data_IF_808833130272
#
_entry.id   IF_808833130272
#
_cell.length_a   1.000
_cell.length_b   1.000
_cell.length_c   1.000
_cell.angle_alpha   90.00
_cell.angle_beta   90.00
_cell.angle_gamma   90.00
#
_symmetry.space_group_name_H-M   'P 1'
#
loop_
_entity.id
_entity.type
_entity.pdbx_description
1 polymer ?
#
# COMPACT_ATOMS: atom_id res chain seq x y z
N UNK A 1 -26.98 23.57 2.14
CA UNK A 1 -27.13 24.37 2.65
C UNK A 1 -27.97 24.75 4.02
N UNK A 2 -27.05 24.61 5.03
CA UNK A 2 -27.57 25.06 6.32
C UNK A 2 -26.24 26.12 6.99
N UNK A 3 -26.31 26.91 7.53
CA UNK A 3 -25.14 28.51 7.78
C UNK A 3 -25.57 28.60 9.17
N UNK A 4 -24.41 28.19 9.91
CA UNK A 4 -24.59 29.19 11.93
C UNK A 4 -23.57 29.79 11.48
N UNK A 5 -23.61 30.84 12.19
CA UNK A 5 -22.54 31.23 12.55
C UNK A 5 -22.57 32.38 13.79
N UNK A 6 -20.72 32.47 13.57
CA UNK A 6 -20.29 33.22 15.24
C UNK A 6 -20.87 34.49 15.33
N UNK A 7 -20.53 35.02 16.57
CA UNK A 7 -21.15 36.19 17.27
C UNK A 7 -19.30 36.85 17.69
N UNK A 8 -19.20 37.82 16.80
CA UNK A 8 -18.28 39.40 17.83
C UNK A 8 -19.01 39.96 18.31
N UNK A 9 -18.24 40.81 19.47
CA UNK A 9 -18.66 42.14 19.74
C UNK A 9 -17.33 42.69 20.90
N UNK A 10 -16.68 43.52 20.87
CA UNK A 10 -16.73 44.82 20.28
C UNK A 10 -15.52 45.48 21.15
N UNK A 11 -15.22 46.19 20.19
CA UNK A 11 -14.12 47.39 20.63
C UNK A 11 -14.16 48.53 21.74
N UNK A 12 -12.99 49.14 22.10
CA UNK A 12 -12.64 50.06 23.08
C UNK A 12 -11.29 50.44 22.50
N UNK A 13 -11.40 51.99 22.02
CA UNK A 13 -9.66 52.01 21.83
C UNK A 13 -9.46 53.48 22.69
N UNK A 14 -8.40 53.70 23.03
CA UNK A 14 -7.74 55.08 23.96
C UNK A 14 -6.47 55.04 23.37
N UNK A 15 -6.08 56.02 23.15
CA UNK A 15 -4.94 56.93 22.81
C UNK A 15 -4.07 58.00 23.86
N UNK A 16 -3.06 58.02 23.27
CA UNK A 16 -1.90 58.95 23.36
C UNK A 16 -0.89 58.70 24.75
N UNK A 17 -0.07 58.79 24.78
CA UNK A 17 1.09 59.36 25.66
C UNK A 17 2.14 58.67 25.77
N UNK A 18 3.64 59.62 25.10
CA UNK A 18 4.72 59.33 25.15
C UNK A 18 5.82 59.91 26.39
N UNK A 19 6.72 59.24 26.13
CA UNK A 19 8.06 60.07 27.16
C UNK A 19 8.57 59.40 28.44
N UNK A 20 9.79 59.11 28.24
CA UNK A 20 10.72 58.59 29.23
C UNK A 20 10.90 59.97 30.20
N UNK A 21 11.43 59.31 31.58
CA UNK A 21 13.06 59.45 31.79
C UNK A 21 14.11 58.48 32.69
N UNK A 22 14.83 58.32 32.09
CA UNK A 22 16.39 58.18 32.87
C UNK A 22 15.97 58.11 34.34
N UNK A 23 17.02 56.90 34.64
CA UNK A 23 17.94 56.63 35.51
C UNK A 23 18.42 57.46 36.77
N UNK A 24 19.70 56.65 37.94
CA UNK A 24 20.66 55.73 38.01
C UNK A 24 21.18 54.73 39.27
N UNK A 25 22.03 54.12 39.39
CA UNK A 25 22.75 53.80 40.33
C UNK A 25 23.03 52.52 40.41
N UNK A 26 24.78 51.71 40.13
CA UNK A 26 25.78 51.78 40.86
C UNK A 26 26.59 51.29 39.57
N UNK A 27 28.08 51.92 38.96
CA UNK A 27 28.61 50.46 39.36
C UNK A 27 29.64 50.89 39.89
N UNK A 28 30.85 49.75 40.01
CA UNK A 28 32.07 50.17 39.65
C UNK A 28 32.71 49.21 38.80
N UNK A 29 33.69 49.29 37.97
CA UNK A 29 34.61 48.56 36.82
C UNK A 29 35.86 48.16 37.86
N UNK A 30 36.38 46.98 37.54
CA UNK A 30 38.05 46.66 36.82
C UNK A 30 37.94 45.63 36.03
N UNK A 31 38.77 46.44 35.27
CA UNK A 31 39.21 45.72 34.00
C UNK A 31 39.72 44.23 34.05
N UNK A 32 39.08 43.84 32.97
CA UNK A 32 40.51 42.25 32.48
C UNK A 32 40.32 41.11 32.72
N UNK A 33 39.48 40.26 31.91
CA UNK A 33 40.31 39.13 31.42
C UNK A 33 39.18 38.52 30.52
N UNK A 34 38.97 38.29 28.91
CA UNK A 34 38.86 37.33 27.74
C UNK A 34 37.56 37.14 27.80
N UNK A 35 37.06 37.39 26.49
CA UNK A 35 35.82 37.18 25.86
C UNK A 35 35.71 35.71 25.85
N UNK A 36 35.27 34.96 27.20
CA UNK A 36 35.45 33.40 26.90
C UNK A 36 33.80 33.08 26.98
N UNK A 37 32.80 34.23 27.08
CA UNK A 37 31.26 34.35 26.60
C UNK A 37 31.02 33.55 25.08
N UNK A 38 31.97 34.06 24.28
CA UNK A 38 31.35 34.13 22.65
C UNK A 38 32.12 32.47 22.71
N UNK A 39 32.44 31.83 23.32
CA UNK A 39 32.88 30.50 23.12
C UNK A 39 31.88 29.33 24.00
N UNK A 40 30.73 29.46 24.78
CA UNK A 40 30.13 28.84 25.18
C UNK A 40 28.73 28.65 24.75
N UNK A 41 28.16 29.17 23.68
CA UNK A 41 27.13 28.45 22.62
C UNK A 41 27.65 27.26 22.33
N UNK A 42 27.35 26.17 22.97
CA UNK A 42 27.58 24.95 22.65
C UNK A 42 26.26 24.80 21.32
N UNK A 43 25.98 25.13 20.02
CA UNK A 43 25.71 25.40 19.34
C UNK A 43 25.28 26.90 18.53
N UNK A 44 25.89 27.48 17.52
CA UNK A 44 25.71 27.45 16.53
C UNK A 44 26.89 27.92 15.69
N UNK A 45 27.26 27.46 14.29
CA UNK A 45 26.26 28.05 13.19
C UNK A 45 25.99 27.30 11.99
N UNK A 46 25.40 26.12 12.74
CA UNK A 46 25.21 24.91 11.43
C UNK A 46 23.38 25.25 12.18
N UNK A 47 22.55 26.25 11.49
CA UNK A 47 21.23 26.34 11.67
C UNK A 47 20.82 25.33 10.05
N UNK A 48 21.36 24.38 10.36
CA UNK A 48 20.86 23.25 8.95
C UNK A 48 19.32 22.11 9.48
N UNK A 49 18.36 23.03 9.53
CA UNK A 49 17.28 21.88 9.45
C UNK A 49 16.83 21.37 8.03
N UNK A 50 17.45 19.88 7.79
CA UNK A 50 17.31 19.12 7.43
C UNK A 50 15.19 18.69 6.93
N UNK A 51 14.24 19.38 6.77
CA UNK A 51 12.83 19.70 6.44
C UNK A 51 13.22 18.52 5.03
N UNK A 52 13.18 17.63 5.14
CA UNK A 52 13.11 16.03 3.98
C UNK A 52 12.29 15.94 4.42
N UNK A 53 10.85 15.97 3.73
CA UNK A 53 9.38 15.64 3.94
C UNK A 53 8.98 14.42 3.22
N UNK A 54 9.62 13.24 3.18
CA UNK A 54 9.33 12.33 2.16
C UNK A 54 7.80 11.91 2.53
N UNK A 55 7.04 12.13 1.84
CA UNK A 55 5.42 11.60 1.78
C UNK A 55 5.22 10.96 0.79
N UNK A 56 4.02 10.01 1.05
CA UNK A 56 3.41 9.13 0.26
C UNK A 56 2.31 9.78 -0.70
N UNK A 57 2.28 9.59 -1.51
CA UNK A 57 0.65 10.86 -2.73
C UNK A 57 0.38 9.35 -2.89
N UNK A 58 -1.09 8.87 -1.88
CA UNK A 58 -1.70 8.05 -2.35
C UNK A 58 -2.79 7.88 -3.99
N UNK A 59 -2.85 9.04 -4.42
CA UNK A 59 -3.79 9.21 -5.78
C UNK A 59 -2.59 8.97 -6.50
N UNK A 60 -1.54 9.11 -6.70
CA UNK A 60 -0.53 8.60 -7.84
C UNK A 60 0.33 7.58 -7.24
N UNK A 61 0.50 7.08 -6.23
CA UNK A 61 0.82 5.64 -5.54
C UNK A 61 2.23 6.10 -5.61
N UNK A 62 2.71 7.09 -4.97
CA UNK A 62 4.18 7.08 -5.22
C UNK A 62 4.96 8.05 -4.01
N UNK A 63 5.62 7.53 -4.02
CA UNK A 63 6.89 8.41 -2.51
C UNK A 63 7.24 9.63 -3.11
N UNK A 64 6.89 10.98 -2.83
CA UNK A 64 7.58 12.32 -2.92
C UNK A 64 8.35 13.27 -2.37
N UNK A 65 9.20 13.97 -2.84
CA UNK A 65 9.67 14.99 -1.79
C UNK A 65 11.24 13.93 -1.77
N UNK A 66 11.90 12.86 -2.09
CA UNK A 66 12.76 12.06 -1.98
C UNK A 66 14.17 12.83 -2.69
N UNK A 67 15.00 13.15 -1.95
CA UNK A 67 16.12 13.89 -2.44
C UNK A 67 16.70 13.19 -3.42
N UNK A 68 18.11 13.90 -3.86
CA UNK A 68 18.85 13.57 -5.37
C UNK A 68 19.90 12.58 -4.20
N UNK A 69 20.05 12.93 -3.41
CA UNK A 69 21.35 11.78 -2.68
C UNK A 69 20.65 10.86 -2.02
N UNK A 70 19.38 10.36 -1.74
CA UNK A 70 18.42 9.53 -0.91
C UNK A 70 19.27 7.97 -1.43
N UNK A 71 19.91 7.88 -2.30
CA UNK A 71 20.36 6.72 -2.55
C UNK A 71 21.81 6.61 -1.98
N UNK A 72 22.59 7.23 -1.44
CA UNK A 72 23.64 7.14 -0.58
C UNK A 72 23.07 7.09 0.53
N UNK A 73 22.45 7.34 1.00
CA UNK A 73 22.18 6.69 2.45
C UNK A 73 21.25 5.13 2.96
N UNK A 74 21.11 5.02 1.71
CA UNK A 74 20.91 3.21 1.69
C UNK A 74 21.95 2.78 1.66
N UNK A 75 22.74 3.37 0.89
CA UNK A 75 23.91 2.35 0.44
C UNK A 75 25.11 2.48 1.84
N UNK A 76 25.13 3.51 2.56
CA UNK A 76 26.15 4.02 3.49
C UNK A 76 25.42 2.95 5.20
N UNK A 77 23.94 2.90 5.13
CA UNK A 77 23.49 2.25 6.15
C UNK A 77 23.70 0.88 6.32
N UNK A 78 23.76 0.45 5.67
CA UNK A 78 24.20 -1.64 4.91
C UNK A 78 25.58 -1.72 5.35
N UNK A 79 26.42 -0.93 4.94
CA UNK A 79 27.78 -0.36 5.52
C UNK A 79 28.48 -0.53 6.98
N UNK A 80 27.59 0.68 7.44
CA UNK A 80 27.77 1.15 9.02
C UNK A 80 27.43 -0.22 9.60
N UNK A 81 26.23 -1.02 9.98
CA UNK A 81 25.67 -2.41 10.24
C UNK A 81 26.65 -3.04 10.21
N UNK A 82 27.57 -3.38 9.55
CA UNK A 82 28.91 -4.60 9.66
C UNK A 82 29.66 -4.32 10.54
N UNK A 83 29.60 -2.72 11.11
CA UNK A 83 31.10 -2.89 11.54
C UNK A 83 30.43 -2.48 13.57
N UNK A 84 28.79 -2.13 13.43
CA UNK A 84 28.33 -2.41 14.75
C UNK A 84 28.30 -3.78 15.82
N UNK A 85 27.90 -4.65 14.68
CA UNK A 85 28.53 -6.43 15.48
C UNK A 85 29.66 -6.71 15.75
N UNK A 86 30.73 -6.17 15.54
CA UNK A 86 32.31 -6.44 16.07
C UNK A 86 32.55 -5.39 17.28
N UNK A 87 31.92 -4.83 17.83
CA UNK A 87 32.28 -3.95 18.77
C UNK A 87 31.13 -4.47 19.99
N UNK A 88 30.49 -5.38 20.10
CA UNK A 88 29.44 -5.67 21.15
C UNK A 88 29.81 -7.18 21.25
N UNK A 89 31.18 -8.02 21.37
CA UNK A 89 31.57 -9.07 21.82
C UNK A 89 32.80 -9.13 22.26
N UNK A 90 32.91 -8.16 23.73
CA UNK A 90 34.09 -8.34 24.15
C UNK A 90 33.59 -7.63 25.77
N UNK A 91 32.17 -8.70 26.09
CA UNK A 91 32.81 -8.48 27.78
C UNK A 91 31.16 -9.80 28.15
N UNK A 92 31.14 -11.14 28.52
CA UNK A 92 30.91 -12.30 29.03
C UNK A 92 31.66 -13.07 29.08
N UNK A 93 32.59 -13.69 29.91
CA UNK A 93 33.21 -14.68 30.45
C UNK A 93 32.48 -15.03 31.53
N UNK A 94 31.56 -16.38 31.64
CA UNK A 94 31.81 -17.10 32.42
C UNK A 94 30.39 -18.68 32.36
N UNK A 95 30.65 -19.76 32.65
CA UNK A 95 29.95 -20.91 32.37
C UNK A 95 29.87 -21.40 33.67
N UNK A 96 28.79 -22.58 33.77
CA UNK A 96 27.99 -23.37 32.93
C UNK A 96 26.66 -24.03 34.16
N UNK A 97 25.52 -24.69 33.74
CA UNK A 97 25.44 -26.06 34.21
C UNK A 97 23.63 -25.95 34.02
N UNK A 98 23.51 -27.24 33.47
CA UNK A 98 22.47 -27.88 33.87
C UNK A 98 20.74 -27.68 33.64
N UNK A 99 19.90 -28.72 32.42
CA UNK A 99 19.31 -29.70 32.47
C UNK A 99 17.79 -29.32 33.49
N UNK A 100 16.91 -29.33 33.22
CA UNK A 100 15.90 -29.98 32.72
C UNK A 100 14.29 -29.21 32.17
N UNK A 101 13.08 -29.66 31.64
CA UNK A 101 12.15 -28.99 31.25
C UNK A 101 10.78 -28.99 32.10
N UNK A 102 10.13 -28.12 31.04
CA UNK A 102 8.67 -28.18 31.54
C UNK A 102 7.94 -27.64 30.61
N UNK A 103 6.28 -27.93 30.07
CA UNK A 103 5.62 -27.25 29.58
C UNK A 103 4.70 -26.40 29.92
N UNK A 104 4.83 -24.98 29.60
CA UNK A 104 3.26 -24.04 30.25
C UNK A 104 2.88 -23.34 28.94
N UNK A 105 1.45 -23.59 29.03
CA UNK A 105 0.78 -23.01 28.24
C UNK A 105 0.97 -21.27 28.40
N UNK A 106 1.30 -20.54 27.08
CA UNK A 106 0.70 -18.76 27.71
C UNK A 106 -0.09 -18.32 26.69
N UNK A 107 -0.84 -18.23 26.37
CA UNK A 107 -1.56 -17.12 25.97
C UNK A 107 -1.16 -15.29 25.37
N UNK A 108 -0.96 -15.14 24.19
CA UNK A 108 -0.28 -14.06 23.52
C UNK A 108 -1.42 -13.04 22.99
N UNK A 109 -2.13 -12.03 23.44
CA UNK A 109 -2.86 -10.81 23.27
C UNK A 109 -1.00 -10.32 22.07
N UNK A 110 -1.46 -10.23 20.96
CA UNK A 110 -0.24 -9.61 20.23
C UNK A 110 -1.04 -7.84 19.65
N UNK A 111 -1.13 -7.05 20.42
CA UNK A 111 -1.27 -5.54 20.21
C UNK A 111 0.15 -5.68 19.25
N UNK A 112 -0.13 -5.70 18.06
CA UNK A 112 0.55 -4.78 17.12
C UNK A 112 1.16 -3.28 17.30
N UNK A 113 2.52 -3.43 17.13
CA UNK A 113 2.80 -1.83 16.72
C UNK A 113 2.61 -0.87 15.47
N UNK A 114 2.30 0.44 15.19
CA UNK A 114 1.98 0.49 13.84
C UNK A 114 3.43 0.60 13.22
N UNK A 115 3.13 -0.10 11.65
CA UNK A 115 4.18 -0.36 10.89
C UNK A 115 5.11 0.44 11.17
N UNK A 116 6.35 0.06 11.06
CA UNK A 116 7.81 0.66 10.77
C UNK A 116 8.47 -0.23 9.42
N UNK A 117 7.68 0.01 8.33
CA UNK A 117 8.25 -0.14 7.20
C UNK A 117 10.26 -0.86 7.74
N UNK A 118 10.66 -1.50 7.74
CA UNK A 118 12.06 -1.62 7.93
C UNK A 118 12.63 -2.12 6.38
N UNK A 119 13.43 -1.30 6.05
CA UNK A 119 14.30 -1.26 4.71
C UNK A 119 14.80 -2.36 4.47
N UNK A 120 15.02 -2.97 5.14
CA UNK A 120 15.68 -4.70 5.33
C UNK A 120 15.28 -5.83 5.05
N UNK A 121 13.36 -5.94 4.77
CA UNK A 121 12.98 -6.40 4.66
C UNK A 121 12.55 -6.09 3.06
N UNK A 122 12.97 -4.94 2.50
CA UNK A 122 12.69 -4.92 0.71
C UNK A 122 13.87 -5.15 -0.31
N UNK A 123 15.05 -5.71 0.64
CA UNK A 123 15.71 -6.01 -0.32
C UNK A 123 16.12 -7.43 -0.34
N UNK A 124 15.80 -8.03 0.22
CA UNK A 124 15.53 -9.32 -0.15
C UNK A 124 14.70 -10.58 -1.30
N UNK A 125 14.14 -9.06 -2.14
CA UNK A 125 13.01 -9.76 -2.67
C UNK A 125 13.45 -9.00 -4.25
N UNK A 126 14.42 -8.20 -3.90
CA UNK A 126 14.56 -7.26 -5.84
C UNK A 126 15.05 -8.32 -6.77
N UNK A 127 14.74 -7.76 -8.18
CA UNK A 127 15.06 -8.28 -9.50
C UNK A 127 16.28 -8.26 -9.81
N UNK A 128 17.86 -8.74 -10.07
CA UNK A 128 18.97 -8.71 -10.09
C UNK A 128 19.39 -7.78 -11.15
N UNK A 129 18.71 -6.98 -12.08
CA UNK A 129 18.70 -6.09 -13.02
C UNK A 129 19.16 -4.39 -12.44
N UNK A 130 19.24 -4.03 -11.48
CA UNK A 130 19.18 -2.89 -11.59
C UNK A 130 19.18 -2.60 -9.97
N UNK A 131 20.06 -3.00 -8.55
CA UNK A 131 19.68 -3.13 -7.32
C UNK A 131 20.17 -1.96 -6.54
N UNK A 132 20.69 -0.66 -7.46
CA UNK A 132 21.02 0.12 -6.69
C UNK A 132 19.83 1.59 -7.24
N UNK A 133 19.08 1.73 -7.44
CA UNK A 133 17.96 2.59 -8.14
C UNK A 133 17.18 3.21 -6.75
N UNK A 134 17.97 3.88 -5.70
CA UNK A 134 16.95 4.02 -4.48
C UNK A 134 15.63 4.98 -4.88
N UNK A 135 15.18 5.44 -5.77
CA UNK A 135 13.30 5.67 -5.96
C UNK A 135 12.87 4.18 -6.48
N UNK A 136 13.56 3.57 -7.31
CA UNK A 136 12.97 2.30 -7.68
C UNK A 136 13.06 1.64 -6.43
N UNK A 137 13.66 0.90 -5.73
CA UNK A 137 13.57 0.70 -4.47
C UNK A 137 12.39 0.85 -3.13
N UNK A 138 11.83 2.39 -3.06
CA UNK A 138 11.17 3.05 -2.60
C UNK A 138 9.72 2.84 -3.34
N UNK A 139 9.92 3.14 -4.35
CA UNK A 139 8.34 3.03 -5.06
C UNK A 139 7.98 1.41 -5.72
N UNK A 140 8.70 0.60 -5.49
CA UNK A 140 8.45 -0.67 -5.83
C UNK A 140 6.79 -1.50 -5.15
N UNK A 141 6.32 -1.42 -6.26
CA UNK A 141 4.85 -2.07 -6.69
C UNK A 141 4.08 -3.61 -6.56
N UNK A 142 5.37 -4.04 -7.97
CA UNK A 142 5.10 -5.13 -8.62
C UNK A 142 6.05 -5.82 -7.90
N UNK A 143 5.98 -7.27 -7.91
CA UNK A 143 7.22 -8.15 -6.88
C UNK A 143 7.12 -8.17 -5.82
N UNK A 144 6.33 -7.44 -5.06
CA UNK A 144 6.65 -7.63 -3.39
C UNK A 144 5.45 -8.50 -2.76
N UNK A 145 5.38 -8.87 -2.05
CA UNK A 145 4.56 -9.36 -0.78
C UNK A 145 3.58 -8.63 -0.85
N UNK A 146 2.03 -8.64 -0.83
CA UNK A 146 1.19 -7.04 -0.39
C UNK A 146 1.01 -6.90 0.55
N UNK A 147 1.98 -7.36 1.56
CA UNK A 147 1.57 -6.83 2.93
C UNK A 147 3.01 -5.39 2.89
N UNK A 148 3.90 -5.47 2.45
CA UNK A 148 5.21 -5.07 1.85
C UNK A 148 4.78 -3.63 1.24
N UNK A 149 3.51 -3.76 -0.03
CA UNK A 149 3.56 -2.43 -0.31
C UNK A 149 2.79 -1.40 0.50
N UNK A 150 2.79 -0.01 0.02
CA UNK A 150 1.62 1.17 0.63
C UNK A 150 0.24 0.51 0.54
N UNK A 151 -0.47 1.07 1.80
CA UNK A 151 -1.64 0.76 1.57
C UNK A 151 -2.90 1.72 2.28
N UNK A 152 -3.87 1.73 1.81
CA UNK A 152 -4.91 2.87 1.99
C UNK A 152 -6.21 2.75 2.91
N UNK A 153 -6.68 3.04 3.40
CA UNK A 153 -8.37 3.15 3.89
C UNK A 153 -9.23 3.20 2.86
N UNK A 154 -10.03 2.12 2.64
CA UNK A 154 -10.88 2.37 1.76
C UNK A 154 -12.32 1.85 2.51
N UNK A 155 -13.71 2.90 2.09
CA UNK A 155 -14.56 3.01 3.05
C UNK A 155 -15.01 1.41 2.24
N UNK A 156 -15.79 0.44 3.39
CA UNK A 156 -16.24 -0.58 3.13
C UNK A 156 -15.66 -1.98 3.43
N UNK A 157 -14.48 -1.39 3.76
CA UNK A 157 -13.80 -2.58 3.82
C UNK A 157 -12.70 -2.48 5.61
N UNK A 158 -12.66 -3.67 5.80
CA UNK A 158 -12.44 -3.44 7.37
C UNK A 158 -10.37 -3.16 8.04
N UNK A 159 -9.38 -3.45 6.21
CA UNK A 159 -8.06 -3.58 6.09
C UNK A 159 -7.87 -2.60 4.58
N UNK A 160 -6.88 -2.15 5.05
CA UNK A 160 -5.80 -1.16 4.37
C UNK A 160 -5.69 -1.60 2.71
N UNK A 161 -6.31 -1.19 1.65
CA UNK A 161 -6.07 -1.84 -0.03
C UNK A 161 -4.64 -1.49 -0.51
N UNK A 162 -4.30 -2.34 -1.06
CA UNK A 162 -2.77 -1.67 -1.83
C UNK A 162 -2.93 -0.36 -2.44
N UNK A 163 -2.58 0.50 -2.37
CA UNK A 163 -2.44 2.08 -2.77
C UNK A 163 -2.68 2.07 -4.44
N UNK A 164 -1.59 1.76 -5.03
CA UNK A 164 -1.26 1.28 -6.18
C UNK A 164 -2.65 0.60 -7.21
N UNK A 165 -3.28 -0.51 -6.08
CA UNK A 165 -4.68 -0.92 -7.11
C UNK A 165 -6.15 -0.07 -6.82
N UNK A 166 -5.55 0.86 -5.69
CA UNK A 166 -6.79 1.92 -5.27
C UNK A 166 -6.29 3.39 -6.54
N UNK A 167 -4.95 3.82 -7.00
CA UNK A 167 -5.08 4.55 -8.08
C UNK A 167 -5.34 3.93 -9.33
N UNK A 168 -4.76 2.66 -9.53
CA UNK A 168 -5.43 2.16 -10.85
C UNK A 168 -6.55 2.09 -11.55
N UNK A 169 -7.59 1.98 -10.11
CA UNK A 169 -8.72 1.68 -9.99
C UNK A 169 -9.52 2.89 -10.67
N UNK A 170 -8.80 4.07 -9.68
CA UNK A 170 -9.77 5.51 -9.99
C UNK A 170 -8.94 5.64 -11.58
N UNK A 171 -8.33 5.78 -11.99
CA UNK A 171 -8.22 6.32 -13.64
C UNK A 171 -8.56 5.45 -14.31
N UNK A 172 -9.27 4.16 -13.75
CA UNK A 172 -10.07 3.15 -14.86
C UNK A 172 -11.09 3.66 -14.70
N UNK A 173 -11.87 4.12 -13.14
CA UNK A 173 -13.42 4.96 -13.27
C UNK A 173 -13.35 6.33 -13.74
N UNK A 174 -12.24 6.80 -13.70
CA UNK A 174 -12.19 8.21 -14.62
C UNK A 174 -12.39 8.23 -15.93
N UNK A 175 -11.88 7.24 -16.79
CA UNK A 175 -11.49 7.21 -18.17
C UNK A 175 -13.24 5.91 -18.73
N UNK A 176 -14.02 5.80 -17.78
CA UNK A 176 -15.09 5.04 -18.14
C UNK A 176 -14.58 3.72 -18.58
N UNK A 177 -13.75 2.75 -17.85
CA UNK A 177 -13.25 2.02 -18.37
C UNK A 177 -14.39 0.74 -18.34
N UNK A 178 -15.31 0.65 -17.14
CA UNK A 178 -16.00 -0.46 -17.78
C UNK A 178 -16.79 -0.27 -18.89
N UNK A 179 -17.39 1.14 -19.24
CA UNK A 179 -17.85 0.83 -20.73
C UNK A 179 -17.05 0.27 -21.82
N UNK A 180 -15.80 0.28 -21.79
CA UNK A 180 -15.05 -0.15 -22.84
C UNK A 180 -15.03 -1.92 -22.82
N UNK A 181 -15.58 -2.56 -24.45
CA UNK A 181 -16.24 -3.21 -25.34
C UNK A 181 -14.46 -4.63 -24.71
N UNK A 182 -15.11 -5.41 -24.24
CA UNK A 182 -13.81 -6.68 -23.90
C UNK A 182 -12.97 -5.63 -23.14
N UNK A 183 -13.09 -5.04 -22.31
CA UNK A 183 -12.56 -4.79 -21.12
C UNK A 183 -11.94 -5.45 -20.40
N UNK A 184 -10.65 -5.98 -19.89
CA UNK A 184 -9.62 -7.24 -19.10
C UNK A 184 -9.55 -7.98 -20.01
N UNK A 185 -10.26 -8.61 -20.84
CA UNK A 185 -9.86 -9.71 -22.06
C UNK A 185 -9.08 -9.23 -23.00
N UNK A 186 -9.07 -8.33 -23.61
CA UNK A 186 -8.01 -7.72 -24.88
C UNK A 186 -7.27 -6.96 -24.18
N UNK A 187 -5.90 -7.32 -24.22
CA UNK A 187 -4.61 -7.23 -23.73
C UNK A 187 -3.76 -6.20 -24.51
N UNK A 188 -3.45 -4.71 -24.12
CA UNK A 188 -2.43 -3.55 -24.85
C UNK A 188 -1.21 -4.47 -25.23
N UNK A 189 -0.34 -3.40 -25.39
CA UNK A 189 1.26 -4.21 -26.12
C UNK A 189 1.91 -4.48 -24.92
N UNK A 190 2.26 -5.84 -25.24
CA UNK A 190 3.85 -6.27 -24.11
C UNK A 190 4.20 -5.21 -23.60
N UNK A 191 5.09 -4.51 -25.00
CA UNK A 191 5.66 -3.50 -24.66
C UNK A 191 5.26 -2.15 -24.11
N UNK A 192 4.07 -1.62 -23.82
CA UNK A 192 3.61 -0.50 -23.00
C UNK A 192 2.89 -1.22 -21.55
N UNK A 193 2.84 -2.24 -21.24
CA UNK A 193 2.29 -2.50 -19.58
C UNK A 193 3.63 -2.82 -19.12
N UNK A 194 5.01 -3.48 -19.87
CA UNK A 194 5.69 -3.61 -19.30
C UNK A 194 6.60 -2.08 -18.95
N UNK A 195 6.14 -0.94 -19.80
CA UNK A 195 6.89 0.19 -19.44
C UNK A 195 5.63 0.85 -18.55
N UNK A 196 4.70 0.86 -18.37
CA UNK A 196 3.62 1.47 -17.50
C UNK A 196 3.97 0.91 -15.98
N UNK A 197 4.37 -0.62 -15.91
CA UNK A 197 4.90 -1.00 -14.87
C UNK A 197 6.03 -0.84 -13.96
N UNK A 198 6.55 -0.47 -15.05
CA UNK A 198 7.84 0.01 -14.81
C UNK A 198 8.28 1.63 -14.56
N UNK A 199 7.61 2.25 -14.97
CA UNK A 199 7.12 3.48 -14.72
C UNK A 199 6.61 3.42 -12.98
N UNK A 200 5.25 3.07 -12.70
CA UNK A 200 5.17 2.64 -11.41
C UNK A 200 5.60 2.09 -10.42
N UNK A 201 6.77 1.33 -11.01
CA UNK A 201 8.10 0.88 -9.87
C UNK A 201 8.81 1.88 -9.81
N UNK A 202 9.12 2.67 -10.25
CA UNK A 202 9.95 3.91 -10.28
C UNK A 202 9.14 5.58 -9.89
N UNK A 203 8.04 5.14 -9.54
CA UNK A 203 7.24 6.67 -8.99
C UNK A 203 6.99 7.48 -10.00
N UNK A 204 7.40 7.43 -11.75
CA UNK A 204 7.02 7.72 -12.52
C UNK A 204 5.78 7.90 -13.69
N UNK A 205 5.19 6.72 -12.64
CA UNK A 205 3.60 6.36 -13.61
C UNK A 205 2.61 7.87 -13.98
N UNK A 206 2.32 8.28 -14.58
CA UNK A 206 1.14 9.07 -15.47
C UNK A 206 0.21 8.25 -16.23
N UNK A 207 -1.18 7.48 -14.90
CA UNK A 207 -2.22 7.29 -15.45
C UNK A 207 -3.31 7.74 -16.65
N UNK A 208 -3.20 9.10 -16.18
CA UNK A 208 -3.94 9.65 -16.79
C UNK A 208 -3.51 9.72 -18.79
N UNK A 209 -2.44 9.25 -18.65
CA UNK A 209 -1.72 9.18 -20.01
C UNK A 209 -1.84 8.22 -20.78
N UNK A 210 -1.93 6.98 -20.39
CA UNK A 210 -2.37 5.38 -20.75
C UNK A 210 -3.60 5.17 -21.02
N UNK A 211 -3.60 4.20 -21.96
CA UNK A 211 -5.03 3.35 -22.81
C UNK A 211 -5.22 2.66 -21.28
N UNK A 212 -6.76 2.69 -21.62
CA UNK A 212 -7.58 2.06 -20.27
C UNK A 212 -7.10 0.39 -20.08
N UNK A 213 -7.36 -0.42 -21.56
CA UNK A 213 -6.72 -1.71 -21.49
C UNK A 213 -5.11 -1.91 -20.56
N UNK A 214 -4.24 -0.91 -20.53
CA UNK A 214 -3.45 -0.66 -19.80
C UNK A 214 -3.42 -0.65 -18.59
N UNK A 215 -4.59 -0.19 -18.46
CA UNK A 215 -5.06 0.05 -16.59
C UNK A 215 -5.84 -1.22 -16.24
N UNK A 216 -6.61 -2.34 -16.79
CA UNK A 216 -6.90 -2.66 -16.52
C UNK A 216 -5.89 -4.27 -16.44
N UNK A 217 -4.76 -4.04 -17.46
CA UNK A 217 -3.71 -5.49 -17.40
C UNK A 217 -3.32 -5.15 -16.05
N UNK A 218 -2.57 -3.66 -16.08
CA UNK A 218 -1.75 -3.55 -14.92
C UNK A 218 -2.45 -4.20 -13.79
N UNK A 219 -3.97 -3.81 -13.29
CA UNK A 219 -4.50 -4.50 -12.25
C UNK A 219 -4.37 -5.90 -11.92
N UNK A 220 -4.33 -6.56 -13.15
CA UNK A 220 -4.08 -8.13 -13.53
C UNK A 220 -2.64 -8.28 -13.38
N UNK A 221 -1.51 -7.61 -14.04
CA UNK A 221 -0.38 -8.01 -13.66
C UNK A 221 0.40 -7.64 -12.29
N UNK A 222 -0.66 -7.28 -11.29
CA UNK A 222 0.26 -6.87 -10.02
C UNK A 222 -0.50 -8.27 -9.31
N UNK A 223 -1.74 -8.95 -9.54
CA UNK A 223 -1.83 -10.26 -8.46
C UNK A 223 -0.90 -11.28 -9.25
N UNK A 224 -0.90 -10.94 -10.61
CA UNK A 224 -0.05 -12.24 -11.28
C UNK A 224 1.32 -12.31 -10.59
N UNK A 225 1.82 -11.09 -10.91
CA UNK A 225 3.25 -10.47 -10.31
C UNK A 225 3.91 -10.67 -8.50
N UNK A 226 2.70 -11.35 -7.60
CA UNK A 226 3.02 -11.64 -6.47
C UNK A 226 3.98 -12.65 -6.49
N UNK A 227 4.79 -12.45 -5.50
CA UNK A 227 5.93 -13.63 -4.75
C UNK A 227 4.89 -14.89 -4.23
N UNK A 228 3.51 -14.81 -3.55
CA UNK A 228 2.72 -15.67 -3.25
C UNK A 228 1.36 -15.20 -3.96
N UNK A 229 0.73 -16.14 -5.07
CA UNK A 229 -0.47 -15.85 -5.35
C UNK A 229 -1.44 -15.87 -4.48
N UNK A 230 -2.35 -14.73 -4.64
CA UNK A 230 -3.25 -14.53 -3.25
C UNK A 230 -4.22 -15.58 -3.47
N UNK A 231 -4.51 -16.65 -4.02
CA UNK A 231 -5.60 -18.02 -3.76
C UNK A 231 -4.51 -19.25 -3.38
N UNK A 232 -3.46 -18.76 -3.30
CA UNK A 232 -2.68 -20.02 -2.84
C UNK A 232 -2.65 -19.84 -1.14
N UNK A 233 -2.95 -18.83 -0.45
CA UNK A 233 -3.26 -19.23 0.65
C UNK A 233 -4.93 -20.41 1.10
N UNK A 234 -5.24 -20.55 0.15
CA UNK A 234 -6.23 -21.86 -0.19
C UNK A 234 -5.41 -23.09 -0.55
N UNK A 235 -5.53 -24.30 0.50
CA UNK A 235 -4.60 -25.41 -0.44
C UNK A 235 -4.90 -25.88 -1.27
N UNK A 236 -4.54 -26.17 -2.54
CA UNK A 236 -4.68 -26.83 -3.48
C UNK A 236 -6.04 -28.11 -3.63
N UNK A 237 -5.66 -29.18 -2.83
CA UNK A 237 -6.82 -29.95 -2.44
C UNK A 237 -8.51 -29.52 -1.86
N UNK A 238 -8.51 -28.42 -1.52
CA UNK A 238 -9.59 -28.10 -0.75
C UNK A 238 -10.51 -26.87 -2.11
N UNK A 239 -9.68 -26.40 -3.39
CA UNK A 239 -10.24 -25.74 -4.02
C UNK A 239 -11.49 -26.17 -4.94
N UNK A 240 -10.83 -27.62 -5.60
CA UNK A 240 -12.36 -28.42 -6.04
C UNK A 240 -13.48 -28.64 -5.28
N UNK A 241 -13.20 -28.93 -4.55
CA UNK A 241 -14.33 -29.21 -2.82
C UNK A 241 -14.76 -27.37 -2.73
N UNK A 242 -14.07 -26.27 -3.11
CA UNK A 242 -15.17 -25.33 -2.32
C UNK A 242 -15.72 -24.29 -3.51
N UNK A 243 -15.21 -24.69 -5.14
CA UNK A 243 -15.85 -24.80 -6.08
C UNK A 243 -16.94 -25.16 -6.31
N UNK A 244 -17.46 -26.27 -5.83
CA UNK A 244 -18.83 -26.80 -5.55
C UNK A 244 -19.96 -26.76 -4.20
N UNK A 245 -19.13 -26.08 -3.43
CA UNK A 245 -19.95 -25.64 -2.21
C UNK A 245 -20.77 -24.87 -2.63
N UNK A 246 -21.99 -24.82 -2.02
CA UNK A 246 -23.64 -23.90 -1.50
C UNK A 246 -23.32 -22.58 -1.57
N UNK A 247 -22.52 -22.20 -0.04
CA UNK A 247 -22.04 -20.56 -0.23
C UNK A 247 -20.23 -20.48 -0.48
N UNK A 248 -20.04 -20.73 -2.24
CA UNK A 248 -18.52 -20.49 -2.26
C UNK A 248 -17.98 -18.86 -1.72
N UNK A 249 -18.80 -18.08 -1.69
CA UNK A 249 -18.16 -16.37 -1.32
C UNK A 249 -17.70 -16.83 0.38
N UNK A 250 -18.67 -17.52 1.73
CA UNK A 250 -18.30 -17.91 2.64
C UNK A 250 -16.96 -18.50 2.89
N UNK A 251 -17.12 -19.59 2.42
CA UNK A 251 -16.57 -21.34 2.41
C UNK A 251 -14.81 -20.35 1.96
N UNK A 252 -14.90 -19.87 0.82
CA UNK A 252 -13.41 -19.19 0.12
C UNK A 252 -12.92 -17.92 1.18
N UNK A 253 -13.99 -17.31 2.05
CA UNK A 253 -13.06 -16.20 2.27
C UNK A 253 -12.62 -16.26 3.80
N UNK A 254 -13.67 -17.27 4.24
CA UNK A 254 -13.62 -17.96 5.20
C UNK A 254 -11.58 -18.88 6.04
N UNK A 255 -10.98 -19.50 4.58
CA UNK A 255 -9.89 -19.64 4.87
C UNK A 255 -9.33 -18.72 3.74
N UNK A 256 -9.29 -17.15 3.68
CA UNK A 256 -8.11 -16.43 3.49
C UNK A 256 -7.82 -15.40 4.93
N UNK A 257 -7.01 -14.90 5.13
CA UNK A 257 -6.44 -14.00 5.58
C UNK A 257 -7.20 -12.66 5.50
N UNK A 258 -7.12 -11.69 6.32
CA UNK A 258 -8.44 -10.53 6.75
C UNK A 258 -7.72 -9.56 5.48
N UNK A 259 -6.62 -9.82 5.68
CA UNK A 259 -5.90 -8.69 4.51
C UNK A 259 -6.50 -9.21 2.97
N UNK A 260 -5.98 -10.54 2.60
CA UNK A 260 -6.32 -11.22 1.34
C UNK A 260 -7.52 -11.11 1.68
N UNK A 261 -8.63 -11.49 2.02
CA UNK A 261 -10.10 -11.18 2.07
C UNK A 261 -10.64 -10.30 1.68
N UNK A 262 -9.58 -8.65 2.01
CA UNK A 262 -10.63 -7.54 1.98
C UNK A 262 -9.69 -7.35 0.13
N UNK A 263 -8.88 -7.62 -0.47
CA UNK A 263 -8.10 -7.47 -1.06
C UNK A 263 -8.77 -8.31 -2.26
N UNK A 264 -9.56 -9.60 -2.07
CA UNK A 264 -9.88 -10.29 -2.92
C UNK A 264 -11.66 -9.55 -3.11
N UNK A 265 -11.57 -9.54 -2.20
CA UNK A 265 -13.36 -8.94 -1.94
C UNK A 265 -13.28 -7.18 -2.85
N UNK A 266 -12.13 -6.24 -2.61
CA UNK A 266 -12.28 -5.13 -3.23
C UNK A 266 -11.78 -5.56 -5.10
N UNK A 267 -11.46 -6.47 -5.32
CA UNK A 267 -11.18 -6.96 -6.86
C UNK A 267 -12.09 -7.13 -7.13
N UNK A 268 -13.27 -8.28 -6.90
CA UNK A 268 -14.62 -8.77 -7.12
C UNK A 268 -15.64 -7.48 -7.10
N UNK A 269 -15.89 -6.61 -6.18
CA UNK A 269 -16.43 -5.37 -6.41
C UNK A 269 -16.22 -4.19 -7.27
N UNK A 270 -15.09 -4.12 -7.39
CA UNK A 270 -14.17 -3.62 -8.81
C UNK A 270 -15.14 -4.10 -10.48
N UNK A 271 -14.94 -5.98 -10.03
CA UNK A 271 -15.44 -6.49 -11.10
C UNK A 271 -16.71 -6.89 -11.33
N UNK A 272 -17.71 -6.81 -10.39
CA UNK A 272 -18.85 -6.71 -10.16
C UNK A 272 -19.76 -5.51 -10.78
N UNK A 273 -19.00 -4.37 -10.49
CA UNK A 273 -19.33 -2.90 -11.31
C UNK A 273 -19.31 -2.83 -12.56
N UNK A 274 -17.97 -3.53 -13.21
CA UNK A 274 -17.77 -3.43 -14.59
C UNK A 274 -18.90 -4.77 -15.34
N UNK A 275 -19.19 -5.70 -14.55
CA UNK A 275 -20.68 -6.79 -14.90
C UNK A 275 -21.53 -6.01 -15.28
N UNK A 276 -21.96 -4.80 -14.31
CA UNK A 276 -23.40 -4.25 -14.32
C UNK A 276 -23.53 -3.56 -16.06
N UNK A 277 -22.29 -3.07 -16.43
CA UNK A 277 -22.24 -2.92 -18.07
C UNK A 277 -22.06 -3.94 -18.82
N UNK A 278 -21.84 -5.06 -18.80
CA UNK A 278 -22.28 -6.57 -19.74
C UNK A 278 -22.82 -5.72 -20.93
N UNK A 279 -23.91 -5.03 -21.32
CA UNK A 279 -24.50 -4.65 -22.26
C UNK A 279 -23.80 -3.73 -23.16
N UNK A 280 -23.06 -2.93 -22.90
CA UNK A 280 -21.83 -2.32 -23.14
C UNK A 280 -20.56 -2.82 -23.72
N UNK A 281 -19.83 -3.74 -22.51
CA UNK A 281 -18.60 -3.99 -22.70
C UNK A 281 -18.07 -5.52 -23.25
N UNK A 282 -19.61 -6.17 -23.35
CA UNK A 282 -19.82 -7.81 -23.35
C UNK A 282 -18.96 -8.32 -21.91
N UNK A 283 -18.75 -7.60 -21.07
CA UNK A 283 -18.30 -8.70 -20.29
C UNK A 283 -18.93 -9.25 -19.00
N UNK A 284 -20.10 -9.43 -18.63
CA UNK A 284 -20.00 -10.13 -17.71
C UNK A 284 -19.70 -11.03 -16.40
N UNK A 285 -19.96 -11.76 -15.42
CA UNK A 285 -19.54 -12.38 -14.28
C UNK A 285 -18.71 -13.73 -15.06
N UNK A 286 -19.39 -14.15 -15.74
CA UNK A 286 -18.38 -15.46 -16.22
C UNK A 286 -17.04 -14.72 -16.80
N UNK A 287 -17.37 -14.17 -17.86
CA UNK A 287 -16.17 -14.19 -18.44
C UNK A 287 -15.19 -13.07 -18.31
N UNK A 288 -15.34 -12.00 -17.22
CA UNK A 288 -14.41 -12.01 -16.03
C UNK A 288 -14.24 -12.50 -14.77
N UNK A 289 -14.65 -13.67 -14.49
CA UNK A 289 -14.06 -14.61 -13.79
C UNK A 289 -13.02 -15.52 -14.71
N UNK A 290 -13.49 -15.91 -15.72
CA UNK A 290 -12.45 -16.73 -16.83
C UNK A 290 -11.20 -15.98 -17.06
N UNK A 291 -11.17 -14.79 -17.13
CA UNK A 291 -9.86 -13.75 -17.55
C UNK A 291 -9.22 -13.70 -16.55
N UNK A 292 -9.69 -13.33 -15.34
CA UNK A 292 -9.23 -12.84 -13.65
C UNK A 292 -8.54 -14.41 -13.40
N UNK A 293 -8.93 -15.04 -13.14
CA UNK A 293 -8.88 -16.09 -12.11
C UNK A 293 -7.46 -16.50 -12.31
N UNK A 294 -7.15 -16.78 -13.64
CA UNK A 294 -5.56 -17.41 -13.94
C UNK A 294 -4.60 -16.20 -13.40
N UNK A 295 -4.82 -15.06 -13.04
CA UNK A 295 -3.99 -14.08 -12.47
C UNK A 295 -4.02 -14.49 -10.83
N UNK A 296 -4.77 -15.33 -10.13
CA UNK A 296 -4.90 -15.22 -9.05
C UNK A 296 -4.21 -16.54 -8.23
N UNK A 297 -3.62 -17.35 -9.01
CA UNK A 297 -3.61 -18.37 -8.93
C UNK A 297 -1.68 -18.66 -9.82
N UNK A 298 -0.95 -19.90 -9.14
CA UNK A 298 0.18 -20.64 -10.26
C UNK A 298 0.12 -21.97 -10.01
N UNK A 299 -0.06 -22.47 -11.26
CA UNK A 299 -0.19 -23.96 -11.30
C UNK A 299 0.91 -24.65 -11.28
N UNK A 300 1.49 -25.45 -10.48
CA UNK A 300 3.09 -26.01 -10.21
C UNK A 300 2.88 -27.31 -10.47
N UNK A 301 2.47 -27.64 -11.45
CA UNK A 301 2.18 -29.41 -11.53
C UNK A 301 2.62 -29.58 -13.08
N UNK A 302 3.50 -30.52 -12.98
CA UNK A 302 3.88 -31.34 -14.60
C UNK A 302 2.25 -32.21 -14.99
N UNK A 303 1.40 -32.83 -14.31
CA UNK A 303 0.26 -33.47 -14.95
C UNK A 303 -0.53 -32.35 -15.22
N UNK A 304 -0.78 -32.50 -16.72
CA UNK A 304 -1.88 -31.55 -17.82
C UNK A 304 -3.33 -31.98 -17.41
N UNK A 305 -3.58 -33.15 -16.67
CA UNK A 305 -5.01 -33.00 -16.11
C UNK A 305 -5.05 -32.42 -14.94
N UNK A 306 -4.30 -32.26 -14.20
CA UNK A 306 -4.36 -31.86 -12.56
C UNK A 306 -4.41 -29.88 -12.75
N UNK A 307 -3.58 -29.97 -13.84
CA UNK A 307 -3.22 -28.00 -14.17
C UNK A 307 -4.87 -27.86 -14.77
N UNK A 308 -5.30 -28.65 -15.50
CA UNK A 308 -6.74 -28.73 -15.97
C UNK A 308 -7.78 -28.23 -14.88
N UNK A 309 -7.63 -29.10 -13.93
CA UNK A 309 -8.76 -29.32 -12.93
C UNK A 309 -8.48 -28.46 -12.03
N UNK A 310 -7.57 -27.75 -11.84
CA UNK A 310 -6.90 -26.67 -10.97
C UNK A 310 -7.65 -25.20 -11.54
N UNK A 311 -6.58 -25.07 -12.82
CA UNK A 311 -7.39 -24.21 -13.47
C UNK A 311 -9.19 -24.01 -13.82
N UNK A 312 -9.59 -25.08 -13.89
CA UNK A 312 -10.92 -24.75 -13.56
C UNK A 312 -11.11 -24.64 -12.10
N UNK A 313 -10.95 -24.89 -11.38
CA UNK A 313 -11.47 -25.23 -9.97
C UNK A 313 -11.31 -23.42 -9.40
N UNK A 314 -10.05 -22.74 -10.08
CA UNK A 314 -10.13 -21.66 -9.65
C UNK A 314 -10.88 -20.64 -10.10
N UNK A 315 -11.24 -21.20 -10.93
CA UNK A 315 -12.12 -19.89 -11.73
C UNK A 315 -13.17 -20.69 -11.61
N UNK A 316 -13.87 -21.46 -11.03
CA UNK A 316 -15.18 -21.70 -10.20
C UNK A 316 -15.26 -20.83 -9.06
N UNK A 317 -14.43 -21.12 -8.27
CA UNK A 317 -14.21 -20.48 -7.17
C UNK A 317 -14.14 -18.66 -7.19
N UNK A 318 -13.23 -18.31 -7.91
CA UNK A 318 -13.69 -16.59 -7.91
C UNK A 318 -14.89 -16.43 -8.21
N UNK A 319 -15.65 -17.16 -9.66
CA UNK A 319 -16.69 -16.68 -10.22
C UNK A 319 -17.80 -17.11 -8.90
N UNK A 320 -17.88 -17.64 -8.26
CA UNK A 320 -18.68 -18.13 -6.78
C UNK A 320 -18.63 -16.59 -6.36
N UNK A 321 -17.38 -16.30 -5.95
CA UNK A 321 -16.92 -14.77 -5.16
C UNK A 321 -17.67 -13.42 -6.02
N UNK A 322 -17.27 -13.97 -7.18
CA UNK A 322 -17.81 -12.60 -7.58
C UNK A 322 -19.59 -12.64 -8.24
N UNK A 323 -19.73 -13.89 -8.22
CA UNK A 323 -21.17 -13.84 -8.54
C UNK A 323 -21.72 -12.76 -7.33
N UNK A 324 -21.60 -13.56 -5.82
CA UNK A 324 -21.94 -13.21 -4.69
C UNK A 324 -21.77 -11.31 -4.68
N UNK A 325 -21.01 -11.34 -4.86
CA UNK A 325 -20.41 -9.81 -4.73
C UNK A 325 -21.76 -8.97 -5.61
N UNK A 326 -21.66 -9.30 -6.79
CA UNK A 326 -22.51 -8.84 -8.27
C UNK A 326 -24.13 -8.40 -7.57
N UNK A 327 -24.47 -9.85 -7.03
CA UNK A 327 -26.25 -10.12 -6.47
C UNK A 327 -26.17 -9.26 -5.23
N UNK A 328 -25.19 -9.20 -4.50
CA UNK A 328 -25.30 -7.71 -3.02
C UNK A 328 -25.77 -6.82 -3.94
N UNK A 329 -24.52 -6.09 -4.80
CA UNK A 329 -24.39 -4.51 -5.36
C UNK A 329 -25.97 -4.86 -6.19
N UNK A 330 -26.69 -5.78 -6.72
CA UNK A 330 -28.12 -5.91 -7.58
C UNK A 330 -28.73 -5.61 -6.07
N UNK A 331 -28.98 -6.29 -5.27
CA UNK A 331 -29.71 -6.07 -3.97
C UNK A 331 -29.98 -4.40 -3.52
N UNK A 332 -28.62 -4.30 -3.15
CA UNK A 332 -28.51 -2.34 -2.53
C UNK A 332 -28.53 -1.21 -3.21
N UNK A 333 -28.86 -1.54 -5.29
CA UNK A 333 -29.46 -0.56 -5.84
C UNK A 333 -30.92 -0.87 -6.03
N UNK A 334 -31.58 -2.10 -5.68
CA UNK A 334 -32.81 -2.56 -5.68
C UNK A 334 -33.40 -2.08 -4.35
N UNK A 335 -32.71 -1.89 -3.29
CA UNK A 335 -33.24 -0.83 -2.05
C UNK A 335 -33.02 0.59 -2.24
N UNK A 336 -32.42 1.11 -3.25
CA UNK A 336 -32.03 2.23 -3.20
C UNK A 336 -31.06 3.30 -2.01
N UNK A 337 -30.17 2.17 -2.24
CA UNK A 337 -29.29 2.31 -1.23
C UNK A 337 -28.19 3.04 -1.96
N UNK A 338 -27.68 2.17 -3.15
CA UNK A 338 -26.58 2.66 -4.43
C UNK A 338 -27.43 3.48 -5.42
N UNK A 339 -27.08 4.71 -5.90
CA UNK A 339 -27.34 4.95 -7.16
C UNK A 339 -26.85 4.33 -8.46
N UNK A 340 -27.67 4.49 -9.44
CA UNK A 340 -27.36 3.51 -10.77
C UNK A 340 -26.26 3.91 -10.95
N UNK A 341 -25.47 4.96 -11.03
CA UNK A 341 -24.29 6.01 -11.62
C UNK A 341 -23.24 6.32 -10.20
N UNK A 342 -23.70 5.94 -8.79
CA UNK A 342 -22.48 6.53 -8.39
C UNK A 342 -20.98 5.42 -8.69
N UNK A 343 -20.15 6.31 -9.22
CA UNK A 343 -18.93 5.61 -9.61
C UNK A 343 -18.18 4.85 -7.57
N UNK A 344 -18.10 3.54 -8.31
CA UNK A 344 -16.54 3.23 -6.54
C UNK A 344 -16.04 4.57 -6.08
N UNK A 345 -16.62 5.01 -4.90
CA UNK A 345 -15.74 5.80 -3.87
C UNK A 345 -14.65 5.26 -3.36
N UNK A 346 -13.46 5.85 -4.03
CA UNK A 346 -12.13 5.34 -3.43
C UNK A 346 -11.47 5.93 -1.89
#
# INVERSE_FOLDING_TARGET
MLNIQLPEHSTVKGDNGGSSPSSPSQTPQTDGEQDLAAFLEIGSPYGFKHDVHIHYNFQEARFEGIPDNFADFLVSGASVRHRADTVCALDAAASPVLKSGRRAKRTRTSSAPPGSLSLSSMMGSLDPVDSNDPVRILNQHFKLPFRQVPRVAVPGYDERIPAVLVMLQQHFISKQGYLTAHIFRESPSKAERDQAMRDINCGAFRGAKHDIRVLADLIKLWFRELPMPILHEIPAGEMERLAAADNVEFEVLSLLGNLERCIVLWLADLLAYVAEYQPHNHMGVDQLAIVIAPNLVRLETENPMVAVALSKAAVDLFRGVLRARFQRRQQLKAAGIVQADTPMEA
#
